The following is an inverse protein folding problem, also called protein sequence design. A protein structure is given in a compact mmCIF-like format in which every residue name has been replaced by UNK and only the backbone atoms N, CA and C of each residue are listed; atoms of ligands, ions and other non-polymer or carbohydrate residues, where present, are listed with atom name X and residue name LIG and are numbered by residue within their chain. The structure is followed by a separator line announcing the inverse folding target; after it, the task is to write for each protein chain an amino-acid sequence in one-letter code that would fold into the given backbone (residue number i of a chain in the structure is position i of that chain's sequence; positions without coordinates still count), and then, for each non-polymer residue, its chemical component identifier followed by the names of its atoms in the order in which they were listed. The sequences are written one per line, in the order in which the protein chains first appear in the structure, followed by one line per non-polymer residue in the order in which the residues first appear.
data_IF_236469786675
#
_entry.id   IF_236469786675
#
_cell.length_a   1.000
_cell.length_b   1.000
_cell.length_c   1.000
_cell.angle_alpha   90.00
_cell.angle_beta   90.00
_cell.angle_gamma   90.00
#
_symmetry.space_group_name_H-M   'P 1'
#
loop_
_entity.id
_entity.type
_entity.pdbx_description
1 polymer ?
#
# COMPACT_ATOMS: atom_id res chain seq x y z
N UNK A 1 9.52 13.41 7.53
CA UNK A 1 8.76 12.92 5.73
C UNK A 1 7.55 13.43 5.83
N UNK A 2 7.26 13.38 4.77
CA UNK A 2 5.79 13.88 4.43
C UNK A 2 4.82 12.17 4.52
N UNK A 3 3.62 12.13 5.39
CA UNK A 3 2.51 11.27 5.10
C UNK A 3 2.43 10.58 3.98
N UNK A 4 2.53 9.23 2.84
CA UNK A 4 1.87 8.93 2.40
C UNK A 4 0.75 7.54 2.39
N UNK A 5 0.27 8.60 1.68
CA UNK A 5 -1.06 6.89 1.79
C UNK A 5 -1.17 6.46 0.41
N UNK A 6 -1.37 5.64 0.53
CA UNK A 6 -1.27 4.43 -0.69
C UNK A 6 -2.97 4.50 -1.26
N UNK A 7 -3.37 4.33 -3.07
CA UNK A 7 -4.58 4.34 -3.22
C UNK A 7 -5.50 3.66 -2.42
N UNK A 8 -5.40 2.47 -2.31
CA UNK A 8 -6.36 1.99 -1.16
C UNK A 8 -6.72 2.27 0.03
N UNK A 9 -6.11 3.27 0.61
CA UNK A 9 -6.00 4.21 2.21
C UNK A 9 -5.07 3.78 2.82
N UNK A 10 -3.87 2.11 2.56
CA UNK A 10 -3.05 2.54 3.51
C UNK A 10 -2.04 4.10 3.42
N UNK A 11 -1.77 3.57 4.90
CA UNK A 11 -0.53 4.70 5.19
C UNK A 11 1.19 3.89 5.12
N UNK A 12 1.80 4.66 3.78
CA UNK A 12 3.26 3.69 3.41
C UNK A 12 3.91 4.20 4.39
N UNK A 13 4.00 5.50 5.01
CA UNK A 13 4.68 5.55 6.49
C UNK A 13 4.79 5.05 7.45
N UNK A 14 3.74 4.38 7.38
CA UNK A 14 3.38 3.48 8.83
C UNK A 14 4.39 1.80 8.67
N UNK A 15 4.39 1.89 6.91
CA UNK A 15 4.42 -0.02 6.64
C UNK A 15 5.76 -0.03 7.21
N UNK A 16 5.99 -1.36 7.70
CA UNK A 16 7.23 -1.85 8.44
C UNK A 16 8.16 -1.87 7.16
N UNK A 17 8.03 -2.62 6.08
CA UNK A 17 8.33 -2.80 4.81
C UNK A 17 9.01 -1.79 4.31
N UNK A 18 8.04 -0.37 4.04
CA UNK A 18 8.47 0.70 3.79
C UNK A 18 9.89 1.49 4.28
N UNK A 19 9.74 1.10 6.09
CA UNK A 19 10.29 2.05 7.14
C UNK A 19 11.57 1.31 6.48
N UNK A 20 12.32 -0.49 6.61
CA UNK A 20 13.18 -1.32 6.82
C UNK A 20 13.63 -0.40 5.59
N UNK A 21 12.97 0.06 4.60
CA UNK A 21 13.38 0.19 3.35
C UNK A 21 14.08 1.30 3.15
N UNK A 22 13.61 2.28 3.67
CA UNK A 22 14.29 3.58 3.76
C UNK A 22 15.61 3.50 4.83
N UNK A 23 15.53 2.84 5.94
CA UNK A 23 16.68 2.83 6.73
C UNK A 23 17.81 1.78 6.46
N UNK A 24 17.48 1.34 5.03
CA UNK A 24 18.45 0.33 4.32
C UNK A 24 18.80 -1.26 6.11
N UNK A 25 17.39 -1.18 6.31
CA UNK A 25 17.56 -2.31 7.49
C UNK A 25 17.18 -3.97 6.75
N UNK A 26 18.16 -4.59 6.65
CA UNK A 26 17.93 -5.68 5.83
C UNK A 26 17.31 -6.68 6.68
N UNK A 27 17.91 -6.96 8.17
CA UNK A 27 16.98 -7.49 9.27
C UNK A 27 15.79 -7.88 9.23
N UNK A 28 14.96 -6.11 9.32
CA UNK A 28 13.58 -5.37 9.50
C UNK A 28 13.04 -6.24 8.58
N UNK A 29 13.84 -6.08 7.20
CA UNK A 29 13.29 -6.96 5.47
C UNK A 29 12.56 -7.79 5.82
N UNK A 30 14.09 -9.07 6.56
CA UNK A 30 13.65 -10.33 6.98
C UNK A 30 12.31 -11.00 7.95
N UNK A 31 12.57 -10.27 8.88
CA UNK A 31 11.44 -9.98 9.62
C UNK A 31 9.67 -9.72 9.06
N UNK A 32 9.82 -8.77 8.05
CA UNK A 32 8.66 -8.33 7.41
C UNK A 32 8.34 -9.40 6.39
N UNK A 33 9.11 -10.13 5.66
CA UNK A 33 8.93 -11.30 4.82
C UNK A 33 8.60 -12.32 5.48
N UNK A 34 9.11 -12.48 6.83
CA UNK A 34 9.00 -13.89 7.26
C UNK A 34 7.13 -13.98 8.11
N UNK A 35 7.01 -12.80 8.44
CA UNK A 35 5.89 -12.30 8.67
C UNK A 35 4.45 -12.73 7.51
N UNK A 36 4.60 -11.88 6.77
CA UNK A 36 4.21 -11.65 5.77
C UNK A 36 3.88 -12.84 5.27
N UNK A 37 4.72 -14.33 4.98
CA UNK A 37 4.91 -15.16 4.57
C UNK A 37 4.15 -16.32 5.21
N UNK A 38 4.00 -15.76 6.89
CA UNK A 38 3.11 -16.99 7.81
C UNK A 38 1.56 -16.47 7.09
N UNK A 39 1.47 -14.97 7.31
CA UNK A 39 -0.15 -14.18 6.93
C UNK A 39 -0.45 -14.98 6.13
N UNK A 40 0.02 -14.62 4.84
CA UNK A 40 -0.80 -15.30 3.67
C UNK A 40 0.15 -16.69 2.69
N UNK A 41 0.02 -17.41 4.15
CA UNK A 41 0.57 -18.61 3.33
C UNK A 41 1.65 -18.38 2.34
N UNK A 42 2.13 -18.02 1.98
CA UNK A 42 3.36 -17.73 0.82
C UNK A 42 4.61 -17.61 1.29
N UNK A 43 5.78 -18.41 0.29
CA UNK A 43 7.29 -17.54 0.47
C UNK A 43 7.20 -16.33 -0.10
N UNK A 44 7.72 -15.36 0.36
CA UNK A 44 7.84 -14.21 0.11
C UNK A 44 9.43 -13.62 0.48
N UNK A 45 10.53 -13.69 -0.12
CA UNK A 45 12.10 -13.16 0.13
C UNK A 45 12.13 -11.51 0.25
N UNK A 46 12.94 -11.40 1.30
CA UNK A 46 13.00 -9.58 2.01
C UNK A 46 13.10 -8.77 0.51
N UNK A 47 13.56 -9.33 -0.41
CA UNK A 47 13.50 -8.53 -1.65
C UNK A 47 12.50 -8.17 -2.28
N UNK A 48 11.37 -9.17 -2.04
CA UNK A 48 10.02 -8.90 -2.59
C UNK A 48 9.31 -7.73 -1.50
N UNK A 49 10.08 -7.18 -0.47
CA UNK A 49 9.41 -6.17 0.82
C UNK A 49 9.81 -5.08 0.01
N UNK A 50 11.07 -4.95 -0.74
CA UNK A 50 11.49 -3.53 -1.05
C UNK A 50 10.86 -2.35 -1.64
N UNK A 51 10.46 -1.28 -1.14
CA UNK A 51 9.20 -0.89 -1.28
C UNK A 51 9.43 0.77 -0.92
N UNK A 52 9.59 1.71 -1.90
CA UNK A 52 9.81 3.07 -1.87
C UNK A 52 7.87 3.65 -1.54
N UNK A 53 7.55 2.65 -1.36
CA UNK A 53 5.78 3.39 -1.39
C UNK A 53 4.71 3.62 -2.80
N UNK A 54 3.33 3.17 -2.48
CA UNK A 54 2.45 2.78 -3.18
C UNK A 54 2.54 3.57 -4.65
N UNK A 55 2.95 4.66 -4.09
CA UNK A 55 2.61 6.40 -5.02
C UNK A 55 3.79 6.53 -5.53
N UNK A 56 4.68 5.64 -5.69
CA UNK A 56 6.41 5.79 -6.03
C UNK A 56 5.99 5.23 -7.46
N UNK A 57 6.33 6.18 -8.79
CA UNK A 57 6.31 6.30 -10.08
C UNK A 57 7.73 5.61 -10.36
N UNK A 58 8.79 6.08 -10.12
CA UNK A 58 10.22 5.72 -9.81
C UNK A 58 10.59 5.15 -8.45
N UNK A 59 11.80 4.20 -8.31
CA UNK A 59 12.04 3.42 -7.36
C UNK A 59 11.97 2.20 -7.40
N UNK A 60 11.73 1.82 -5.82
CA UNK A 60 11.87 0.20 -5.63
C UNK A 60 10.62 0.36 -5.30
N UNK A 61 9.63 -0.62 -5.81
CA UNK A 61 8.52 -1.77 -5.20
C UNK A 61 8.16 -2.98 -4.49
N UNK A 62 7.29 -2.83 -3.76
CA UNK A 62 7.35 -4.06 -3.57
C UNK A 62 6.77 -5.13 -4.29
N UNK A 63 6.73 -6.41 -4.84
CA UNK A 63 6.80 -7.29 -5.79
C UNK A 63 5.17 -7.30 -5.81
N UNK A 64 4.39 -7.32 -4.85
CA UNK A 64 2.68 -7.45 -5.28
C UNK A 64 2.20 -5.81 -5.83
N UNK A 65 3.22 -5.07 -5.50
CA UNK A 65 2.82 -3.33 -6.40
C UNK A 65 2.58 -3.43 -7.87
N UNK A 66 3.13 -4.75 -8.50
CA UNK A 66 3.16 -5.02 -10.21
C UNK A 66 1.89 -5.80 -10.37
N UNK A 67 0.67 -6.09 -9.00
CA UNK A 67 0.16 -7.11 -9.58
C UNK A 67 -1.14 -6.98 -8.72
N UNK A 68 -0.90 -5.73 -8.01
CA UNK A 68 -2.29 -4.97 -7.35
C UNK A 68 -3.15 -3.69 -8.23
N UNK A 69 -4.59 -4.34 -8.28
CA UNK A 69 -5.70 -4.08 -9.23
C UNK A 69 -5.60 -2.65 -9.18
N UNK A 70 -6.09 -2.31 -7.59
CA UNK A 70 -6.15 -1.34 -7.27
C UNK A 70 -5.14 0.04 -7.42
N UNK A 71 -4.24 -0.72 -7.48
CA UNK A 71 -3.04 0.62 -7.53
C UNK A 71 -3.06 0.67 -9.42
N UNK A 72 -3.19 -0.47 -9.79
CA UNK A 72 -3.06 -0.09 -11.66
C UNK A 72 -4.16 0.67 -11.99
N UNK A 73 -5.80 0.58 -11.39
CA UNK A 73 -6.39 1.37 -11.66
C UNK A 73 -6.30 2.66 -11.36
N UNK A 74 -6.29 3.20 -10.14
CA UNK A 74 -5.55 4.07 -9.65
C UNK A 74 -4.71 5.23 -10.66
N UNK A 75 -3.56 4.22 -10.81
CA UNK A 75 -3.07 5.38 -12.10
C UNK A 75 -3.28 5.52 -13.27
N UNK A 76 -4.27 4.19 -13.82
CA UNK A 76 -5.03 4.40 -15.09
C UNK A 76 -6.18 5.56 -15.21
N UNK A 77 -6.73 5.67 -14.17
CA UNK A 77 -7.47 7.22 -13.52
C UNK A 77 -7.10 7.85 -13.24
N UNK A 78 -5.54 8.32 -12.70
CA UNK A 78 -4.71 9.44 -12.40
C UNK A 78 -5.26 9.80 -11.25
N UNK A 79 -5.94 8.96 -10.44
CA UNK A 79 -6.42 9.94 -9.34
C UNK A 79 -4.95 10.16 -8.20
N UNK A 80 -5.14 10.60 -7.12
CA UNK A 80 -4.38 11.10 -6.25
C UNK A 80 -4.08 10.29 -5.31
N UNK A 81 -5.26 9.54 -4.84
CA UNK A 81 -5.77 7.89 -4.58
C UNK A 81 -7.17 7.95 -4.83
N UNK A 82 -7.60 6.76 -3.87
CA UNK A 82 -8.56 6.60 -4.12
C UNK A 82 -10.13 7.65 -3.55
N UNK A 83 -9.77 8.05 -2.90
CA UNK A 83 -10.45 9.38 -2.54
C UNK A 83 -10.76 10.40 -2.92
N UNK A 84 -10.26 10.55 -4.31
CA UNK A 84 -10.35 10.83 -5.03
C UNK A 84 -11.17 11.10 -6.19
N UNK A 85 -11.74 9.28 -6.41
CA UNK A 85 -12.16 8.82 -7.53
C UNK A 85 -13.42 9.01 -6.91
N UNK A 86 -14.06 9.43 -8.29
CA UNK A 86 -15.46 9.71 -8.45
C UNK A 86 -16.62 8.36 -7.99
N UNK A 87 -16.19 7.21 -8.60
CA UNK A 87 -16.54 6.19 -8.38
C UNK A 87 -16.45 5.91 -6.13
N UNK A 88 -15.76 6.28 -5.89
CA UNK A 88 -15.79 5.71 -4.36
C UNK A 88 -16.98 5.55 -3.50
N UNK A 89 -16.55 4.73 -2.27
CA UNK A 89 -16.39 3.24 -2.13
C UNK A 89 -16.63 2.75 -3.83
N UNK A 90 -15.76 2.04 -4.08
CA UNK A 90 -16.28 0.96 -5.47
C UNK A 90 -16.03 -0.56 -5.01
N UNK A 91 -16.33 -1.70 -5.89
CA UNK A 91 -17.04 -2.92 -4.83
C UNK A 91 -15.32 -3.40 -4.69
N UNK A 92 -14.23 -3.04 -5.87
CA UNK A 92 -13.04 -3.50 -5.56
C UNK A 92 -12.10 -2.86 -3.40
N UNK A 93 -12.24 -1.63 -4.00
CA UNK A 93 -12.59 -1.16 -2.39
C UNK A 93 -13.12 -1.35 -0.97
N UNK A 94 -14.17 -2.13 -1.22
CA UNK A 94 -15.03 -2.50 -0.11
C UNK A 94 -14.97 -3.69 0.18
N UNK A 95 -14.83 -5.06 -1.04
CA UNK A 95 -13.67 -6.00 -0.38
C UNK A 95 -12.68 -5.54 0.08
N UNK A 96 -11.77 -5.11 -0.54
CA UNK A 96 -10.26 -4.46 0.53
C UNK A 96 -10.65 -4.31 1.83
N UNK A 97 -11.56 -3.61 2.30
CA UNK A 97 -11.63 -2.93 3.44
C UNK A 97 -12.52 -3.66 4.43
N UNK A 98 -13.07 -4.94 4.14
CA UNK A 98 -13.06 -5.83 4.52
C UNK A 98 -12.08 -6.69 5.42
N UNK A 99 -10.51 -6.48 4.86
CA UNK A 99 -9.52 -6.89 5.72
C UNK A 99 -8.54 -5.83 6.08
N UNK A 100 -9.17 -4.63 5.40
CA UNK A 100 -8.18 -3.25 6.05
C UNK A 100 -8.80 -2.09 6.05
N UNK A 101 -10.12 -2.58 7.35
CA UNK A 101 -10.95 -1.08 7.77
C UNK A 101 -10.23 0.14 8.17
N UNK A 102 -8.85 0.02 8.48
CA UNK A 102 -8.15 1.43 8.34
C UNK A 102 -7.94 2.18 7.67
N UNK A 103 -8.00 1.18 6.07
CA UNK A 103 -7.86 2.01 4.96
C UNK A 103 -8.72 2.78 4.69
N UNK A 104 -9.89 2.28 4.65
CA UNK A 104 -11.43 3.03 4.08
C UNK A 104 -11.42 4.32 5.39
N UNK A 105 -11.23 4.04 6.44
CA UNK A 105 -11.11 5.27 7.87
C UNK A 105 -10.43 6.12 7.21
N UNK A 106 -9.40 5.92 6.73
CA UNK A 106 -8.38 6.95 6.21
C UNK A 106 -8.40 7.91 4.51
N UNK A 107 -8.83 6.54 3.63
CA UNK A 107 -10.06 7.62 2.81
C UNK A 107 -11.24 8.45 2.77
N UNK A 108 -11.53 7.94 3.83
CA UNK A 108 -12.89 8.98 4.31
C UNK A 108 -12.27 9.84 4.85
N UNK A 109 -11.49 10.28 5.74
CA UNK A 109 -10.82 11.24 6.16
C UNK A 109 -10.49 12.57 5.46
N UNK A 110 -9.74 12.17 4.35
CA UNK A 110 -8.83 12.62 3.09
C UNK A 110 -10.35 13.05 2.31
N UNK A 111 -11.24 12.35 2.08
CA UNK A 111 -12.59 12.92 1.06
C UNK A 111 -13.44 13.55 1.94
N UNK A 112 -13.19 13.87 3.30
CA UNK A 112 -14.38 14.63 4.06
C UNK A 112 -13.81 16.24 3.81
N UNK A 113 -12.10 16.35 3.78
CA UNK A 113 -11.72 17.48 3.20
C UNK A 113 -11.77 17.69 2.00
N UNK A 114 -12.18 16.95 0.79
CA UNK A 114 -12.15 17.66 -0.22
C UNK A 114 -13.70 18.67 -0.49
#
# INVERSE_FOLDING_TARGET
MKRIIAFCGLVCTECPAFIATQKDDREALEQVAAQWGQQFNESIAPEDCICDGCLAFEGRLGSYCHVCKIRACGIEKKVQNCAYCDDYPCQELDKFFTFAPEAKATLEEIRQGL
#
